data_IF_327318278469
#
_entry.id   IF_327318278469
#
_cell.length_a   1.000
_cell.length_b   1.000
_cell.length_c   1.000
_cell.angle_alpha   90.00
_cell.angle_beta   90.00
_cell.angle_gamma   90.00
#
_symmetry.space_group_name_H-M   'P 1'
#
loop_
_entity.id
_entity.type
_entity.pdbx_description
1 polymer ?
#
# COMPACT_ATOMS: atom_id res chain seq x y z
N UNK A 1 12.53 10.83 -15.09
CA UNK A 1 11.42 10.63 -15.40
C UNK A 1 10.40 9.97 -14.17
N UNK A 2 10.49 8.48 -14.07
CA UNK A 2 9.65 7.43 -13.18
C UNK A 2 9.95 8.19 -11.82
N UNK A 3 11.51 8.48 -11.58
CA UNK A 3 10.92 8.40 -9.50
C UNK A 3 9.82 10.13 -9.05
N UNK A 4 9.89 11.03 -10.11
CA UNK A 4 9.47 12.31 -9.50
C UNK A 4 7.68 11.69 -9.98
N UNK A 5 7.57 11.04 -11.05
CA UNK A 5 6.31 10.57 -11.42
C UNK A 5 5.36 9.57 -9.95
N UNK A 6 6.09 8.82 -9.94
CA UNK A 6 6.00 7.71 -8.77
C UNK A 6 5.75 8.12 -7.45
N UNK A 7 6.34 9.44 -6.96
CA UNK A 7 6.40 10.17 -6.36
C UNK A 7 5.21 11.14 -5.72
N UNK A 8 4.72 11.91 -6.92
CA UNK A 8 3.87 12.39 -6.67
C UNK A 8 2.44 11.47 -6.99
N UNK A 9 2.22 10.47 -7.51
CA UNK A 9 1.28 9.42 -7.32
C UNK A 9 1.00 8.70 -6.09
N UNK A 10 2.20 8.51 -5.57
CA UNK A 10 2.03 8.24 -4.12
C UNK A 10 1.95 9.18 -3.25
N UNK A 11 2.36 10.71 -3.26
CA UNK A 11 1.25 11.36 -2.43
C UNK A 11 0.27 11.76 -2.94
N UNK A 12 -0.51 11.64 -3.92
CA UNK A 12 -1.91 11.75 -4.31
C UNK A 12 -2.69 11.05 -3.69
N UNK A 13 -2.34 9.53 -3.75
CA UNK A 13 -2.95 8.72 -3.37
C UNK A 13 -2.99 8.76 -2.07
N UNK A 14 -2.10 8.67 -1.58
CA UNK A 14 -1.78 9.43 0.39
C UNK A 14 -3.13 9.98 0.63
N UNK A 15 -2.93 11.14 -0.15
CA UNK A 15 -3.99 12.50 0.04
C UNK A 15 -5.44 12.03 0.32
N UNK A 16 -5.54 11.14 -1.14
CA UNK A 16 -7.03 10.87 -1.05
C UNK A 16 -7.69 9.95 -0.20
N UNK A 17 -6.61 9.29 0.24
CA UNK A 17 -7.10 8.38 1.93
C UNK A 17 -6.98 8.97 2.86
N UNK A 18 -6.41 10.46 3.48
CA UNK A 18 -6.26 11.51 4.06
C UNK A 18 -7.29 12.10 4.15
N UNK A 19 -8.17 12.45 3.02
CA UNK A 19 -9.25 13.38 2.76
C UNK A 19 -10.88 12.25 3.34
N UNK A 20 -10.62 11.46 3.13
CA UNK A 20 -11.62 10.23 4.13
C UNK A 20 -11.86 10.37 5.41
N UNK A 21 -10.94 10.62 6.26
CA UNK A 21 -10.74 10.87 7.57
C UNK A 21 -11.94 11.99 8.30
N UNK A 22 -11.74 12.74 6.82
CA UNK A 22 -12.92 14.32 6.95
C UNK A 22 -13.73 14.16 6.40
N UNK A 23 -15.35 13.49 6.06
CA UNK A 23 -16.21 13.44 5.11
C UNK A 23 -16.91 14.34 5.02
N UNK A 24 -17.27 15.18 6.18
CA UNK A 24 -17.30 16.80 5.96
C UNK A 24 -17.36 17.52 5.09
N UNK A 25 -16.33 17.39 4.80
CA UNK A 25 -15.56 18.38 3.82
C UNK A 25 -15.00 17.67 2.46
N UNK A 26 -15.94 18.91 1.48
CA UNK A 26 -15.65 18.50 0.01
C UNK A 26 -14.52 18.80 -0.79
N UNK A 27 -13.33 18.09 -0.60
CA UNK A 27 -12.25 18.35 -1.25
C UNK A 27 -11.97 17.80 -2.82
N UNK A 28 -11.82 18.89 -3.24
CA UNK A 28 -11.69 19.39 -4.75
C UNK A 28 -10.22 18.17 -5.06
N UNK A 29 -10.21 18.73 -6.21
CA UNK A 29 -8.86 18.16 -7.09
C UNK A 29 -7.49 18.90 -6.66
N UNK A 30 -7.90 20.07 -7.15
CA UNK A 30 -7.26 21.08 -6.62
C UNK A 30 -6.03 21.20 -5.19
N UNK A 31 -7.58 20.63 -4.18
CA UNK A 31 -7.31 20.64 -2.64
C UNK A 31 -6.16 19.34 -2.12
N UNK A 32 -6.40 18.43 -3.58
CA UNK A 32 -5.93 17.11 -3.26
C UNK A 32 -4.28 17.42 -3.42
N UNK A 33 -4.21 18.19 -5.06
CA UNK A 33 -3.03 18.42 -5.52
C UNK A 33 -1.93 19.18 -4.52
N UNK A 34 -2.61 20.41 -3.73
CA UNK A 34 -2.04 21.41 -3.09
C UNK A 34 -1.51 20.56 -2.30
N UNK A 35 -2.04 19.83 -0.81
CA UNK A 35 -1.76 19.31 0.00
C UNK A 35 -0.80 17.85 -0.43
N UNK A 36 -0.85 17.35 -1.33
CA UNK A 36 0.65 16.41 -1.71
C UNK A 36 1.15 16.83 -2.09
N UNK A 37 1.42 18.19 -2.96
CA UNK A 37 2.83 19.46 -2.89
C UNK A 37 3.48 19.74 -1.68
N UNK A 38 2.17 20.54 -0.75
CA UNK A 38 2.82 20.73 0.76
C UNK A 38 3.72 19.78 1.55
N UNK A 39 2.79 18.39 1.08
CA UNK A 39 3.52 17.08 1.76
C UNK A 39 5.21 16.56 1.41
N UNK A 40 5.29 16.89 0.26
CA UNK A 40 6.66 16.61 -1.18
C UNK A 40 7.63 17.41 -0.31
N UNK A 41 7.38 18.91 -0.25
CA UNK A 41 8.35 19.65 -0.21
C UNK A 41 8.44 19.77 1.28
N UNK A 42 7.81 19.59 2.68
CA UNK A 42 7.88 18.83 3.70
C UNK A 42 8.85 17.72 3.79
N UNK A 43 8.91 16.88 2.92
CA UNK A 43 9.46 15.87 3.07
C UNK A 43 10.94 16.37 2.53
N UNK A 44 11.34 17.21 1.54
CA UNK A 44 12.12 17.51 1.03
C UNK A 44 13.23 18.69 1.99
N UNK A 45 12.17 18.98 2.74
CA UNK A 45 13.12 19.86 3.74
C UNK A 45 13.65 18.87 5.07
N UNK A 46 12.40 17.93 5.11
CA UNK A 46 13.30 16.79 6.45
C UNK A 46 14.48 16.13 5.51
N UNK A 47 14.34 15.99 4.35
CA UNK A 47 15.71 15.22 3.69
C UNK A 47 17.00 16.17 3.70
N UNK A 48 16.57 17.57 3.70
CA UNK A 48 18.08 18.84 3.47
C UNK A 48 18.39 18.61 5.42
N UNK A 49 18.04 18.60 5.65
CA UNK A 49 18.12 18.73 7.60
C UNK A 49 19.21 17.27 7.45
N UNK A 50 19.66 16.17 7.14
CA UNK A 50 20.40 14.92 6.71
C UNK A 50 19.98 14.09 7.10
N UNK A 51 20.59 12.79 6.98
CA UNK A 51 20.08 11.39 7.11
C UNK A 51 19.56 11.01 8.16
N UNK A 52 19.97 11.40 9.59
CA UNK A 52 19.66 10.79 10.46
C UNK A 52 18.14 11.38 10.85
N UNK A 53 17.79 12.41 10.63
CA UNK A 53 16.74 12.87 10.79
C UNK A 53 15.58 11.93 9.18
N UNK A 54 15.66 11.82 8.33
CA UNK A 54 15.29 10.96 7.03
C UNK A 54 15.21 9.68 7.55
N UNK A 55 16.08 9.26 7.84
CA UNK A 55 15.84 7.80 8.28
C UNK A 55 15.41 7.24 9.57
N UNK A 56 15.02 8.51 10.32
CA UNK A 56 13.68 8.67 11.90
C UNK A 56 12.58 8.73 11.36
N UNK A 57 12.23 9.53 10.15
CA UNK A 57 10.85 10.05 9.68
C UNK A 57 10.66 8.29 9.04
N UNK A 58 11.25 7.94 8.47
CA UNK A 58 11.14 7.02 7.58
C UNK A 58 11.07 5.40 8.44
N UNK A 59 11.27 5.80 9.48
CA UNK A 59 10.95 4.34 10.41
C UNK A 59 10.21 4.71 11.02
N UNK A 60 9.81 5.59 11.47
CA UNK A 60 8.33 6.13 11.85
C UNK A 60 7.13 5.53 11.45
N UNK A 61 7.55 6.03 9.87
CA UNK A 61 6.15 5.51 8.48
C UNK A 61 6.62 4.78 8.44
N UNK A 62 7.52 3.65 8.43
CA UNK A 62 7.68 2.05 8.24
C UNK A 62 7.07 1.41 9.35
N UNK A 63 6.90 1.92 10.89
CA UNK A 63 6.19 1.25 12.22
C UNK A 63 4.99 1.38 11.76
N UNK A 64 4.56 2.74 11.29
CA UNK A 64 3.00 3.10 10.82
C UNK A 64 2.53 2.26 9.92
N UNK A 65 3.14 2.30 9.21
CA UNK A 65 2.47 1.58 7.49
C UNK A 65 2.29 -0.30 7.88
N UNK A 66 3.49 -0.88 8.50
CA UNK A 66 3.54 -2.18 8.75
C UNK A 66 2.02 -2.24 9.97
N UNK A 67 2.18 -1.57 11.05
CA UNK A 67 0.97 -1.47 12.06
C UNK A 67 -0.83 -1.60 11.55
N UNK A 68 -0.60 -0.47 10.15
CA UNK A 68 -1.76 -0.90 9.74
C UNK A 68 -1.89 -2.16 8.56
N UNK A 69 -0.83 -2.34 8.07
CA UNK A 69 -0.97 -3.90 7.59
C UNK A 69 -1.63 -5.29 8.12
N UNK A 70 -0.75 -5.39 9.49
CA UNK A 70 -1.11 -5.71 10.76
C UNK A 70 -2.19 -5.89 11.01
N UNK A 71 -3.02 -4.34 10.90
CA UNK A 71 -4.51 -4.67 12.16
C UNK A 71 -5.35 -4.70 10.60
N UNK A 72 -5.29 -4.71 9.46
CA UNK A 72 -5.65 -5.19 8.28
C UNK A 72 -5.71 -6.94 8.01
N UNK A 73 -4.74 -7.35 8.32
CA UNK A 73 -4.29 -8.86 8.63
C UNK A 73 -5.31 -9.95 9.79
N UNK A 74 -5.28 -8.94 11.22
CA UNK A 74 -5.05 -9.09 12.26
C UNK A 74 -7.27 -9.40 12.04
N UNK A 75 -8.12 -9.27 11.46
CA UNK A 75 -9.14 -9.85 10.75
C UNK A 75 -9.15 -10.75 10.72
N UNK A 76 -8.33 -11.08 10.52
CA UNK A 76 -8.41 -12.90 9.60
C UNK A 76 -8.49 -13.73 11.26
N UNK A 77 -8.17 -12.94 12.77
CA UNK A 77 -8.12 -14.02 13.72
C UNK A 77 -9.73 -13.59 14.62
N UNK A 78 -10.19 -13.27 13.82
CA UNK A 78 -11.86 -13.03 14.26
C UNK A 78 -13.05 -13.28 12.76
N UNK A 79 -12.67 -14.74 12.29
CA UNK A 79 -13.88 -14.44 10.84
C UNK A 79 -15.29 -14.81 11.19
N UNK A 80 -15.86 -15.54 12.36
CA UNK A 80 -17.00 -15.38 12.85
C UNK A 80 -17.55 -13.65 12.99
N UNK A 81 -16.49 -12.87 13.18
CA UNK A 81 -17.24 -11.41 13.50
C UNK A 81 -16.80 -10.46 11.98
N UNK A 82 -16.06 -10.85 10.88
CA UNK A 82 -15.99 -10.13 10.36
C UNK A 82 -15.89 -10.74 8.85
N UNK A 83 -15.55 -12.00 8.96
CA UNK A 83 -16.08 -12.61 7.36
C UNK A 83 -17.84 -12.93 6.52
N UNK A 84 -17.88 -12.28 5.86
CA UNK A 84 -19.03 -12.48 4.89
C UNK A 84 -18.32 -13.92 4.05
N UNK A 85 -20.09 -14.33 3.67
CA UNK A 85 -20.40 -16.27 3.37
C UNK A 85 -19.97 -15.71 2.20
N UNK A 86 -18.71 -16.14 1.40
CA UNK A 86 -18.12 -16.07 0.33
C UNK A 86 -18.40 -17.10 -0.60
N UNK A 87 -19.34 -17.77 -1.48
CA UNK A 87 -18.87 -18.74 -2.30
C UNK A 87 -17.74 -18.33 -3.12
N UNK A 88 -16.91 -19.40 -3.24
CA UNK A 88 -15.87 -19.59 -4.37
C UNK A 88 -16.21 -19.43 -5.42
N UNK A 89 -16.10 -18.26 -5.95
CA UNK A 89 -16.12 -17.64 -7.52
C UNK A 89 -15.34 -18.34 -8.13
N UNK A 90 -15.54 -19.66 -8.47
CA UNK A 90 -14.92 -20.36 -9.76
C UNK A 90 -15.84 -20.47 -10.97
N UNK A 91 -16.35 -18.85 -11.36
CA UNK A 91 -17.82 -18.92 -12.44
C UNK A 91 -16.62 -18.74 -13.42
N UNK A 92 -16.16 -19.28 -14.36
CA UNK A 92 -15.18 -19.36 -15.51
C UNK A 92 -14.96 -20.02 -16.66
N UNK A 93 -16.17 -19.94 -17.93
CA UNK A 93 -16.00 -20.58 -19.21
C UNK A 93 -14.84 -18.93 -19.44
N UNK A 94 -14.20 -18.62 -18.96
CA UNK A 94 -13.57 -17.52 -19.57
C UNK A 94 -12.34 -18.07 -21.20
N UNK A 95 -12.38 -16.89 -21.95
CA UNK A 95 -11.12 -17.16 -22.79
C UNK A 95 -9.89 -17.46 -22.64
N UNK A 96 -9.26 -18.01 -22.84
CA UNK A 96 -7.61 -17.97 -22.92
C UNK A 96 -7.05 -16.27 -22.67
N UNK A 97 -7.78 -15.98 -23.95
CA UNK A 97 -7.17 -14.37 -24.43
C UNK A 97 -7.45 -13.48 -23.16
N UNK A 98 -9.22 -13.94 -22.74
CA UNK A 98 -9.61 -12.80 -21.52
C UNK A 98 -8.49 -12.72 -20.22
N UNK A 99 -8.23 -13.82 -20.15
CA UNK A 99 -7.38 -14.27 -19.12
C UNK A 99 -6.08 -13.91 -18.93
N UNK A 100 -5.59 -13.78 -20.32
CA UNK A 100 -3.68 -13.13 -20.41
C UNK A 100 -3.83 -11.70 -20.27
N UNK A 101 -5.12 -11.20 -20.86
CA UNK A 101 -5.19 -9.62 -20.91
C UNK A 101 -5.87 -8.88 -19.61
N UNK A 102 -6.54 -9.44 -18.75
CA UNK A 102 -6.32 -9.54 -17.25
C UNK A 102 -5.41 -9.63 -16.60
N UNK A 103 -4.20 -10.70 -16.45
CA UNK A 103 -3.09 -10.67 -16.36
C UNK A 103 -2.21 -9.62 -16.32
N UNK A 104 -2.20 -9.45 -17.82
CA UNK A 104 -1.31 -7.91 -18.43
C UNK A 104 -1.94 -6.94 -17.31
N UNK A 105 -2.96 -6.65 -17.14
CA UNK A 105 -3.35 -5.56 -16.70
C UNK A 105 -2.90 -5.45 -15.17
N UNK A 106 -3.36 -6.56 -14.47
CA UNK A 106 -3.01 -7.10 -13.18
C UNK A 106 -1.36 -6.39 -12.94
N UNK A 107 -0.86 -7.39 -13.64
CA UNK A 107 0.75 -7.32 -13.79
C UNK A 107 1.42 -5.71 -13.80
N UNK A 108 0.85 -4.80 -13.98
CA UNK A 108 1.12 -3.52 -14.46
C UNK A 108 1.04 -2.76 -12.83
N UNK A 109 -0.02 -2.93 -11.91
CA UNK A 109 -0.31 -2.54 -10.37
C UNK A 109 0.68 -3.42 -9.75
N UNK A 110 0.84 -4.67 -9.88
CA UNK A 110 1.42 -5.64 -9.11
C UNK A 110 2.93 -5.06 -9.13
N UNK A 111 3.44 -4.79 -10.31
CA UNK A 111 5.12 -4.38 -11.02
C UNK A 111 5.42 -3.02 -10.03
N UNK A 112 4.28 -2.12 -10.25
CA UNK A 112 4.39 -0.91 -9.59
C UNK A 112 4.41 -1.14 -8.00
N UNK A 113 3.79 -1.96 -7.39
CA UNK A 113 3.42 -2.26 -5.92
C UNK A 113 4.84 -2.71 -5.16
N UNK A 114 5.51 -3.81 -6.12
CA UNK A 114 7.00 -4.67 -6.04
C UNK A 114 8.04 -3.83 -6.28
N UNK A 115 8.35 -2.47 -6.98
CA UNK A 115 9.16 -1.35 -7.09
C UNK A 115 9.66 -0.64 -6.09
N UNK A 116 11.05 -0.29 -6.11
CA UNK A 116 11.51 0.43 -5.13
C UNK A 116 12.43 0.08 -4.35
N UNK A 117 12.84 -1.53 -4.44
CA UNK A 117 14.13 -1.95 -3.78
C UNK A 117 15.43 -1.84 -4.26
N UNK A 118 15.38 -1.04 -5.58
CA UNK A 118 16.71 -0.40 -5.93
C UNK A 118 17.22 0.70 -5.07
N UNK A 119 16.17 1.59 -4.68
CA UNK A 119 16.73 2.81 -3.82
C UNK A 119 17.36 2.72 -2.44
N UNK A 120 17.79 0.98 -2.33
CA UNK A 120 18.42 0.38 -0.88
C UNK A 120 19.87 0.19 -1.51
N UNK A 121 19.89 0.31 -2.66
CA UNK A 121 21.41 -0.17 -3.61
C UNK A 121 22.05 0.98 -3.46
N UNK A 122 21.55 2.63 -3.40
CA UNK A 122 22.10 3.33 -3.17
C UNK A 122 22.71 3.90 -1.89
N UNK A 123 22.75 3.27 -1.34
CA UNK A 123 23.08 3.39 0.10
C UNK A 123 24.66 2.40 0.70
N UNK A 124 25.08 1.98 -0.60
CA UNK A 124 25.98 1.10 -0.39
C UNK A 124 27.03 1.19 0.52
N UNK A 125 27.04 2.69 0.36
CA UNK A 125 28.55 3.49 1.33
C UNK A 125 28.27 3.50 2.72
N UNK A 126 26.83 3.72 2.85
CA UNK A 126 26.39 3.75 4.18
C UNK A 126 25.85 2.66 5.32
N UNK A 127 26.04 1.58 4.42
CA UNK A 127 25.84 0.62 4.93
C UNK A 127 27.28 -0.88 5.15
N UNK A 128 26.96 -1.38 6.85
CA UNK A 128 28.11 -2.00 6.74
C UNK A 128 28.25 -3.38 5.83
N UNK A 129 29.27 -3.76 5.68
CA UNK A 129 29.31 -5.06 4.46
C UNK A 129 28.21 -4.91 3.57
N UNK A 130 27.96 -4.34 2.71
CA UNK A 130 26.88 -3.80 1.85
C UNK A 130 26.98 -5.02 0.46
N UNK A 131 28.35 -5.57 0.39
CA UNK A 131 28.00 -7.08 -0.31
C UNK A 131 27.24 -8.31 0.15
N UNK A 132 27.37 -8.24 1.59
CA UNK A 132 26.27 -9.24 2.32
C UNK A 132 25.05 -8.48 2.88
N UNK A 133 25.12 -7.25 3.58
CA UNK A 133 23.72 -6.94 4.12
C UNK A 133 22.83 -6.23 2.78
N UNK A 134 23.41 -5.79 1.77
CA UNK A 134 22.26 -5.17 0.72
C UNK A 134 21.68 -6.48 0.08
N UNK A 135 22.35 -7.88 -0.24
CA UNK A 135 21.05 -8.59 -0.56
C UNK A 135 20.43 -9.32 0.10
N UNK A 136 20.94 -9.44 1.57
CA UNK A 136 19.89 -10.01 2.41
C UNK A 136 18.66 -9.45 2.63
N UNK A 137 19.24 -8.32 2.73
CA UNK A 137 17.79 -6.71 3.04
C UNK A 137 16.96 -6.69 1.99
N UNK A 138 17.12 -6.51 0.88
CA UNK A 138 16.27 -6.59 -0.44
C UNK A 138 15.42 -8.05 -0.63
N UNK A 139 16.12 -9.42 -0.39
CA UNK A 139 15.25 -10.37 -0.36
C UNK A 139 14.45 -10.90 0.56
N UNK A 140 15.03 -10.90 1.93
CA UNK A 140 14.53 -10.36 3.38
C UNK A 140 12.85 -9.36 3.21
N UNK A 141 13.09 -8.50 2.87
CA UNK A 141 12.24 -7.36 2.68
C UNK A 141 11.22 -7.57 1.61
N UNK A 142 11.54 -7.68 0.76
CA UNK A 142 10.82 -8.53 -0.42
C UNK A 142 10.00 -10.04 -0.46
N UNK A 143 10.59 -10.94 0.79
CA UNK A 143 9.71 -11.96 0.99
C UNK A 143 8.94 -11.55 2.11
N UNK A 144 8.95 -10.62 3.14
CA UNK A 144 8.14 -9.99 4.01
C UNK A 144 6.86 -9.92 3.77
N UNK A 145 6.84 -8.62 2.51
CA UNK A 145 6.18 -7.81 1.79
C UNK A 145 5.34 -9.04 0.92
N UNK A 146 5.87 -9.71 0.31
CA UNK A 146 4.94 -10.84 -0.81
C UNK A 146 4.03 -11.46 0.39
N UNK A 147 4.36 -11.85 1.88
CA UNK A 147 3.47 -12.12 2.37
C UNK A 147 2.24 -11.61 3.63
N UNK A 148 2.73 -10.57 3.78
CA UNK A 148 1.76 -9.22 3.99
C UNK A 148 0.88 -8.99 2.84
N UNK A 149 1.14 -9.24 1.75
CA UNK A 149 0.08 -8.90 1.06
C UNK A 149 -0.72 -9.57 0.02
N UNK A 150 -0.02 -10.61 0.42
CA UNK A 150 -1.13 -12.16 0.42
C UNK A 150 -1.98 -12.40 1.58
N UNK A 151 -1.40 -11.82 2.71
CA UNK A 151 -2.31 -12.36 3.64
C UNK A 151 -3.73 -11.03 3.72
N UNK A 152 -3.20 -9.83 3.31
CA UNK A 152 -4.20 -8.76 3.27
C UNK A 152 -5.14 -8.86 2.40
N UNK A 153 -4.84 -9.33 1.25
CA UNK A 153 -5.27 -9.93 0.01
C UNK A 153 -6.33 -10.64 0.66
N UNK A 154 -6.23 -12.21 1.18
CA UNK A 154 -7.07 -13.04 1.78
C UNK A 154 -7.88 -12.05 2.85
N UNK A 155 -7.84 -11.16 3.67
CA UNK A 155 -8.54 -10.68 4.27
C UNK A 155 -9.37 -9.75 4.06
N UNK A 156 -9.30 -9.32 2.69
CA UNK A 156 -9.98 -8.11 1.79
C UNK A 156 -11.09 -9.00 1.20
N UNK A 157 -10.22 -10.37 0.61
CA UNK A 157 -11.38 -11.35 0.24
C UNK A 157 -12.87 -11.96 0.95
N UNK A 158 -11.87 -12.11 2.72
CA UNK A 158 -12.97 -12.76 3.07
C UNK A 158 -14.64 -11.47 3.76
N UNK A 159 -13.46 -10.30 4.11
CA UNK A 159 -14.35 -9.34 5.02
C UNK A 159 -15.21 -8.80 3.49
N UNK A 160 -14.90 -8.41 2.39
CA UNK A 160 -16.00 -7.67 1.68
C UNK A 160 -16.70 -8.82 0.55
N UNK A 161 -15.46 -9.87 0.38
CA UNK A 161 -16.29 -10.28 -0.87
C UNK A 161 -15.59 -10.18 -2.16
N UNK A 162 -15.49 -10.77 -3.20
CA UNK A 162 -15.05 -10.75 -4.41
C UNK A 162 -15.70 -9.67 -5.38
N UNK A 163 -17.52 -9.66 -5.44
CA UNK A 163 -18.16 -8.50 -5.78
C UNK A 163 -18.18 -7.49 -5.64
N UNK A 164 -18.40 -7.50 -4.47
CA UNK A 164 -18.53 -5.82 -3.98
C UNK A 164 -16.58 -5.18 -4.10
N UNK A 165 -15.73 -5.93 -4.02
CA UNK A 165 -13.94 -5.45 -4.07
C UNK A 165 -14.18 -4.87 -5.65
N UNK A 166 -14.23 -5.22 -6.84
CA UNK A 166 -14.47 -4.90 -8.16
C UNK A 166 -14.92 -3.55 -8.52
N UNK A 167 -16.56 -2.88 -7.27
CA UNK A 167 -16.30 -1.60 -7.61
C UNK A 167 -15.90 -0.59 -6.39
N UNK A 168 -14.94 -0.94 -5.52
CA UNK A 168 -14.49 -0.16 -4.49
C UNK A 168 -13.04 0.08 -4.85
N UNK A 169 -13.03 1.33 -4.43
CA UNK A 169 -11.76 2.26 -5.03
C UNK A 169 -10.97 1.69 -3.77
N UNK A 170 -11.58 2.30 -2.43
CA UNK A 170 -10.45 1.85 -1.22
C UNK A 170 -11.39 0.92 -0.43
N UNK A 171 -10.34 -0.09 -0.50
CA UNK A 171 -10.58 -1.56 -0.25
C UNK A 171 -10.13 -1.17 1.32
N UNK A 172 -9.41 -1.08 1.19
CA UNK A 172 -8.64 -0.52 3.16
C UNK A 172 -9.16 -0.59 3.42
N UNK A 173 -9.66 1.03 3.54
CA UNK A 173 -10.58 2.27 4.39
C UNK A 173 -12.10 1.01 4.51
N UNK A 174 -12.57 0.75 3.65
CA UNK A 174 -14.22 -0.22 4.05
C UNK A 174 -13.86 -1.61 4.97
N UNK A 175 -12.59 -1.96 4.59
CA UNK A 175 -12.09 -3.21 6.06
C UNK A 175 -11.90 -2.54 7.03
N UNK A 176 -11.42 -0.97 7.23
CA UNK A 176 -10.50 -0.25 8.97
C UNK A 176 -12.29 0.13 9.22
N UNK A 177 -13.19 0.44 8.39
CA UNK A 177 -14.88 0.92 8.96
C UNK A 177 -15.40 -0.14 8.99
N UNK A 178 -15.37 -1.65 8.79
CA UNK A 178 -16.09 -2.65 9.32
C UNK A 178 -15.42 -3.05 10.25
N UNK A 179 -14.41 -3.43 10.59
CA UNK A 179 -13.52 -3.66 11.80
C UNK A 179 -13.59 -2.59 13.29
N UNK A 180 -13.31 -1.47 12.77
CA UNK A 180 -13.52 -0.75 13.73
C UNK A 180 -14.69 0.65 14.07
N UNK A 181 -15.63 0.47 13.02
CA UNK A 181 -16.80 1.38 12.89
C UNK A 181 -16.24 2.95 12.17
N UNK A 182 -16.83 3.87 12.25
CA UNK A 182 -17.32 4.84 11.35
C UNK A 182 -16.05 6.29 12.05
N UNK A 183 -15.45 5.66 12.60
CA UNK A 183 -14.55 6.56 12.87
C UNK A 183 -12.88 6.29 13.50
N UNK A 184 -13.12 4.67 12.78
CA UNK A 184 -11.72 4.16 13.04
C UNK A 184 -10.47 4.48 11.41
#
# INVERSE_FOLDING_TARGET
VSNAASLSSVALIGVGYFTRLFPEYQFTNTHIASISAIAIVLFYFINLKGLKLSATAQNILMLIKIGMLLLLVGALLFPNAYATNTTPIFSGTAKATDWIKSLGISLVAVSFTYGGYQQTINFGNEVANPAKNIPKGIFGGILIIISLYLLVNISYYNIIGFTNMQNERDIAYVVVDKILGTKG
#
